data_IF_552654119813
#
_entry.id   IF_552654119813
#
_cell.length_a   1.000
_cell.length_b   1.000
_cell.length_c   1.000
_cell.angle_alpha   90.00
_cell.angle_beta   90.00
_cell.angle_gamma   90.00
#
_symmetry.space_group_name_H-M   'P 1'
#
loop_
_entity.id
_entity.type
_entity.pdbx_description
1 polymer ?
#
# COMPACT_ATOMS: atom_id res chain seq x y z
N UNK A 1 -46.06 2.92 -3.44
CA UNK A 1 -45.37 2.02 -4.54
C UNK A 1 -43.63 2.37 -4.22
N UNK A 2 -42.73 1.59 -3.48
CA UNK A 2 -41.32 1.53 -3.53
C UNK A 2 -40.92 1.19 -4.28
N UNK A 3 -40.44 1.92 -5.49
CA UNK A 3 -39.41 1.32 -6.77
C UNK A 3 -38.42 0.34 -6.29
N UNK A 4 -38.50 -0.71 -6.61
CA UNK A 4 -37.53 -1.79 -6.27
C UNK A 4 -36.20 -1.89 -7.26
N UNK A 5 -35.28 -0.99 -6.82
CA UNK A 5 -33.83 -0.88 -7.44
C UNK A 5 -33.41 -2.01 -8.08
N UNK A 6 -32.80 -1.97 -9.39
CA UNK A 6 -32.21 -3.11 -9.86
C UNK A 6 -31.20 -3.21 -8.87
N UNK A 7 -29.90 -4.41 -9.13
CA UNK A 7 -29.07 -4.79 -8.49
C UNK A 7 -27.78 -3.53 -9.00
N UNK A 8 -27.61 -2.98 -10.22
CA UNK A 8 -26.77 -1.94 -10.82
C UNK A 8 -27.44 -0.75 -9.98
N UNK A 9 -28.52 -0.38 -10.07
CA UNK A 9 -29.07 0.90 -9.62
C UNK A 9 -28.42 0.86 -7.95
N UNK A 10 -28.54 -0.33 -7.20
CA UNK A 10 -28.28 -0.17 -5.88
C UNK A 10 -26.74 0.02 -5.62
N UNK A 11 -25.58 -0.85 -6.29
CA UNK A 11 -24.64 -0.80 -6.16
C UNK A 11 -23.90 0.74 -7.28
N UNK A 12 -24.18 1.17 -7.96
CA UNK A 12 -24.27 2.79 -8.15
C UNK A 12 -25.10 3.96 -6.94
N UNK A 13 -25.93 3.36 -6.44
CA UNK A 13 -26.28 4.18 -5.04
C UNK A 13 -25.62 4.12 -4.00
N UNK A 14 -25.37 2.44 -4.18
CA UNK A 14 -24.03 2.54 -2.69
C UNK A 14 -22.99 3.20 -3.12
N UNK A 15 -22.38 3.18 -4.50
CA UNK A 15 -21.04 3.89 -4.79
C UNK A 15 -21.27 5.76 -4.55
N UNK A 16 -22.25 6.38 -4.28
CA UNK A 16 -22.40 7.51 -4.29
C UNK A 16 -23.07 7.76 -2.54
N UNK A 17 -23.19 6.59 -2.25
CA UNK A 17 -23.50 7.01 -0.60
C UNK A 17 -22.16 6.65 0.33
N UNK A 18 -21.09 6.57 -0.17
CA UNK A 18 -20.17 5.98 0.47
C UNK A 18 -19.57 7.01 1.50
N UNK A 19 -19.95 6.79 3.29
CA UNK A 19 -19.39 7.46 4.06
C UNK A 19 -18.30 8.19 3.93
N UNK A 20 -18.10 9.29 4.95
CA UNK A 20 -16.34 9.83 4.99
C UNK A 20 -15.71 9.21 5.29
N UNK A 21 -16.05 8.37 6.52
CA UNK A 21 -15.70 7.58 7.38
C UNK A 21 -15.40 5.86 6.67
N UNK A 22 -16.18 5.59 5.88
CA UNK A 22 -15.54 4.10 5.15
C UNK A 22 -15.10 4.43 4.45
N UNK A 23 -14.76 5.81 3.46
CA UNK A 23 -13.85 6.16 2.77
C UNK A 23 -12.24 6.38 3.68
N UNK A 24 -12.32 6.72 4.56
CA UNK A 24 -11.17 6.96 5.47
C UNK A 24 -10.86 5.70 5.92
N UNK A 25 -11.50 4.54 6.41
CA UNK A 25 -11.18 3.55 6.56
C UNK A 25 -10.69 2.77 5.21
N UNK A 26 -11.39 2.55 4.32
CA UNK A 26 -10.61 2.23 2.90
C UNK A 26 -9.47 2.62 2.81
N UNK A 27 -9.05 4.05 2.73
CA UNK A 27 -8.19 4.70 2.77
C UNK A 27 -6.80 3.85 3.46
N UNK A 28 -6.94 4.05 4.98
CA UNK A 28 -6.27 3.17 6.15
C UNK A 28 -6.05 1.58 6.01
N UNK A 29 -6.71 1.38 5.26
CA UNK A 29 -6.30 -0.53 4.97
C UNK A 29 -5.57 -0.31 3.76
N UNK A 30 -5.95 0.31 2.68
CA UNK A 30 -4.88 0.33 1.38
C UNK A 30 -3.46 0.85 1.39
N UNK A 31 -3.36 1.96 2.81
CA UNK A 31 -2.16 2.19 3.49
C UNK A 31 -1.61 1.00 4.18
N UNK A 32 -2.59 0.46 4.78
CA UNK A 32 -1.77 -0.68 5.34
C UNK A 32 -1.20 -1.89 5.00
N UNK A 33 -2.02 -2.18 3.81
CA UNK A 33 -1.59 -3.26 2.54
C UNK A 33 -0.32 -2.78 1.87
N UNK A 34 -0.26 -2.05 1.58
CA UNK A 34 0.96 -0.83 0.92
C UNK A 34 2.50 -0.45 2.17
N UNK A 35 1.65 -0.50 2.94
CA UNK A 35 3.35 -0.23 4.31
C UNK A 35 3.73 -2.15 4.73
N UNK A 36 2.84 -3.16 4.55
CA UNK A 36 3.45 -4.82 4.61
C UNK A 36 4.09 -4.94 3.60
N UNK A 37 3.50 -4.54 2.44
CA UNK A 37 4.80 -4.99 1.05
C UNK A 37 5.53 -4.59 1.36
N UNK A 38 5.70 -3.19 1.44
CA UNK A 38 7.10 -2.28 1.57
C UNK A 38 7.39 -3.50 2.51
N UNK A 39 7.51 -3.38 4.04
CA UNK A 39 8.28 -4.12 4.90
C UNK A 39 8.79 -5.71 4.78
N UNK A 40 7.64 -6.13 3.42
CA UNK A 40 8.15 -7.44 3.18
C UNK A 40 9.18 -8.04 2.00
N UNK A 41 9.26 -6.84 1.13
CA UNK A 41 10.07 -6.34 0.11
C UNK A 41 11.31 -6.44 0.77
N UNK A 42 11.06 -5.05 1.44
CA UNK A 42 12.71 -4.52 2.15
C UNK A 42 13.34 -5.18 3.18
N UNK A 43 12.75 -6.35 3.36
CA UNK A 43 13.61 -7.61 4.28
C UNK A 43 14.09 -8.41 3.81
N UNK A 44 13.48 -8.77 2.45
CA UNK A 44 13.98 -9.71 1.44
C UNK A 44 14.91 -9.24 0.15
N UNK A 45 14.69 -8.21 -0.16
CA UNK A 45 15.39 -7.26 -1.05
C UNK A 45 16.12 -6.41 -0.22
N UNK A 46 17.36 -6.35 -1.25
CA UNK A 46 18.11 -4.46 -0.84
C UNK A 46 17.57 -3.67 -1.36
N UNK A 47 16.30 -4.16 -2.62
CA UNK A 47 15.87 -2.54 -3.17
C UNK A 47 14.71 -3.17 -4.03
N UNK A 48 13.62 -2.33 -3.87
CA UNK A 48 12.25 -2.24 -4.64
C UNK A 48 11.64 -1.15 -5.32
N UNK A 49 10.95 -1.37 -6.55
CA UNK A 49 10.12 0.04 -7.13
C UNK A 49 9.01 -0.02 -6.56
N UNK A 50 7.94 0.72 -7.44
CA UNK A 50 6.54 0.45 -7.42
C UNK A 50 6.04 -0.37 -8.20
N UNK A 51 6.82 -1.07 -9.16
CA UNK A 51 6.20 -2.05 -10.04
C UNK A 51 6.47 -3.60 -8.85
N UNK A 52 7.46 -3.57 -8.34
CA UNK A 52 7.49 -4.72 -6.98
C UNK A 52 6.11 -4.88 -6.29
N UNK A 53 6.06 -3.96 -6.09
CA UNK A 53 4.94 -3.95 -5.22
C UNK A 53 3.62 -3.85 -5.52
N UNK A 54 3.43 -3.88 -6.82
CA UNK A 54 2.36 -3.71 -7.70
C UNK A 54 2.01 -5.08 -7.89
N UNK A 55 2.60 -6.15 -7.97
CA UNK A 55 2.46 -7.47 -8.12
C UNK A 55 2.08 -8.14 -7.17
N UNK A 56 1.61 -7.57 -5.69
CA UNK A 56 1.68 -8.42 -5.17
C UNK A 56 0.39 -7.27 -3.75
N UNK A 57 -0.11 -6.06 -4.42
CA UNK A 57 -1.31 -5.40 -4.14
C UNK A 57 -2.17 -5.87 -5.10
N UNK A 58 -3.20 -6.06 -4.07
CA UNK A 58 -5.00 -6.05 -4.88
C UNK A 58 -4.97 -4.40 -5.77
N UNK A 59 -5.42 -4.52 -6.83
CA UNK A 59 -5.70 -3.47 -7.49
C UNK A 59 -6.25 -2.60 -7.59
N UNK A 60 -7.23 -2.17 -6.40
CA UNK A 60 -7.56 -1.58 -5.46
C UNK A 60 -6.35 -0.67 -4.93
N UNK A 61 -5.45 -0.81 -3.89
CA UNK A 61 -4.34 -0.63 -3.36
C UNK A 61 -3.07 0.32 -4.54
N UNK A 62 -3.54 -0.18 -5.86
CA UNK A 62 -2.42 0.52 -6.59
C UNK A 62 -2.53 2.44 -6.79
N UNK A 63 -3.62 2.36 -6.26
CA UNK A 63 -3.92 4.17 -6.99
C UNK A 63 -3.14 5.03 -5.73
N UNK A 64 -3.29 4.38 -4.28
CA UNK A 64 -2.35 4.89 -2.64
C UNK A 64 -1.13 3.72 -2.74
N UNK A 65 -0.55 4.06 -3.67
CA UNK A 65 0.89 3.32 -3.83
C UNK A 65 1.50 4.53 -3.90
N UNK A 66 1.70 5.64 -4.70
CA UNK A 66 2.36 6.83 -4.57
C UNK A 66 2.26 7.90 -2.78
N UNK A 67 0.94 7.75 -2.86
CA UNK A 67 0.72 8.60 -1.41
C UNK A 67 1.56 7.58 -0.45
N UNK A 68 1.46 6.48 -0.28
CA UNK A 68 2.72 5.74 0.74
C UNK A 68 3.65 5.48 0.71
N UNK A 69 4.43 5.63 0.11
CA UNK A 69 5.63 5.60 -0.85
C UNK A 69 6.30 7.01 -0.14
N UNK A 70 5.23 8.13 -0.46
CA UNK A 70 6.06 9.68 -0.37
C UNK A 70 5.50 9.70 1.19
N UNK A 71 4.68 8.91 2.02
CA UNK A 71 4.61 9.05 3.74
C UNK A 71 5.66 8.45 4.26
N UNK A 72 6.06 6.45 3.81
CA UNK A 72 7.27 6.30 4.49
C UNK A 72 8.08 6.76 4.34
N UNK A 73 8.76 8.00 2.70
CA UNK A 73 10.13 8.31 2.96
C UNK A 73 10.63 9.29 3.72
N UNK A 74 9.13 10.51 3.62
CA UNK A 74 8.46 11.53 4.64
C UNK A 74 8.99 11.14 6.05
N UNK A 75 8.73 9.67 6.49
CA UNK A 75 8.77 9.11 7.90
C UNK A 75 10.24 8.84 8.13
N UNK A 76 11.19 8.89 6.72
CA UNK A 76 12.59 8.46 6.95
C UNK A 76 12.49 6.66 7.12
N UNK A 77 11.48 5.92 6.81
CA UNK A 77 11.44 4.73 6.56
C UNK A 77 11.69 3.97 5.67
N UNK A 78 11.81 4.41 4.38
CA UNK A 78 12.60 3.95 3.44
C UNK A 78 13.44 5.33 2.63
N UNK A 79 14.42 5.02 2.35
CA UNK A 79 15.31 6.11 1.30
C UNK A 79 15.62 6.28 -0.22
N UNK A 80 15.79 6.69 -1.07
CA UNK A 80 15.92 6.59 -2.03
C UNK A 80 17.32 6.48 -2.51
N UNK A 81 17.42 5.16 -3.23
CA UNK A 81 19.08 5.03 -3.93
C UNK A 81 19.52 5.71 -4.60
N UNK A 82 18.79 6.46 -5.56
CA UNK A 82 19.34 7.44 -6.69
C UNK A 82 18.85 6.55 -7.72
N UNK A 83 18.81 5.51 -7.94
CA UNK A 83 18.27 4.60 -8.99
C UNK A 83 16.80 5.19 -9.43
N UNK A 84 16.39 4.72 -11.03
CA UNK A 84 15.26 5.07 -11.10
C UNK A 84 14.82 3.82 -12.25
N UNK A 85 13.65 3.18 -12.30
CA UNK A 85 13.06 2.20 -13.44
C UNK A 85 12.20 2.98 -13.76
N UNK A 86 11.76 2.11 -15.40
CA UNK A 86 10.38 2.59 -16.24
C UNK A 86 9.31 2.08 -15.18
N UNK A 87 8.12 2.46 -15.39
CA UNK A 87 7.05 2.05 -14.98
C UNK A 87 6.23 0.96 -15.63
N UNK A 88 5.92 -0.51 -15.76
CA UNK A 88 5.34 -1.38 -16.30
C UNK A 88 4.00 -1.17 -16.65
N UNK A 89 3.27 -0.60 -15.96
CA UNK A 89 1.86 0.13 -16.38
C UNK A 89 1.66 0.86 -17.39
N UNK A 90 1.29 -0.06 -18.34
CA UNK A 90 0.86 0.73 -19.72
C UNK A 90 0.38 2.01 -19.91
N UNK A 91 -0.42 2.78 -19.13
CA UNK A 91 -1.22 4.02 -18.63
C UNK A 91 -0.19 5.04 -18.52
N UNK A 92 0.74 4.38 -17.87
CA UNK A 92 1.95 5.99 -17.35
C UNK A 92 2.94 6.06 -18.63
N UNK A 93 2.95 5.52 -19.80
CA UNK A 93 3.51 5.47 -20.60
C UNK A 93 5.34 5.48 -19.99
N UNK A 94 5.60 4.66 -19.67
CA UNK A 94 6.91 4.26 -18.80
C UNK A 94 7.55 5.31 -17.78
N UNK A 95 6.68 5.99 -17.11
CA UNK A 95 7.22 7.02 -16.41
C UNK A 95 7.87 6.56 -14.89
N UNK A 96 9.17 7.35 -14.90
CA UNK A 96 10.28 7.12 -13.95
C UNK A 96 9.52 6.62 -12.71
N UNK A 97 10.00 5.55 -11.72
CA UNK A 97 9.88 5.11 -11.09
C UNK A 97 11.06 5.34 -9.70
N UNK A 98 10.98 5.72 -8.83
CA UNK A 98 11.98 5.47 -7.59
C UNK A 98 12.06 4.17 -7.43
N UNK A 99 13.79 4.05 -7.30
CA UNK A 99 13.82 2.47 -6.50
C UNK A 99 14.81 2.99 -5.15
N UNK A 100 13.85 2.24 -4.37
CA UNK A 100 13.27 2.28 -2.48
C UNK A 100 14.41 1.58 -1.90
N UNK A 101 14.91 1.48 -0.95
CA UNK A 101 15.11 0.68 0.43
C UNK A 101 15.16 0.65 1.38
N UNK A 102 14.80 0.02 2.60
CA UNK A 102 14.77 0.48 3.88
C UNK A 102 15.78 0.98 4.53
N UNK A 103 15.64 2.15 4.94
CA UNK A 103 16.27 2.75 6.12
C UNK A 103 16.91 1.83 7.51
N UNK A 104 17.97 2.60 8.10
CA UNK A 104 18.39 1.89 9.54
C UNK A 104 16.97 1.83 10.19
N UNK A 105 16.46 3.17 10.36
CA UNK A 105 15.10 3.37 10.48
C UNK A 105 14.40 1.92 10.64
N UNK A 106 14.00 1.91 9.23
CA UNK A 106 13.41 1.18 8.53
C UNK A 106 13.31 -0.40 8.62
N UNK A 107 14.64 -0.57 8.97
CA UNK A 107 15.00 -1.87 9.35
C UNK A 107 14.56 -2.13 10.88
N UNK A 108 15.04 -1.24 11.49
CA UNK A 108 14.73 -1.50 12.94
C UNK A 108 13.38 -1.63 13.52
N UNK A 109 12.02 -1.23 12.42
CA UNK A 109 10.88 -1.36 12.59
C UNK A 109 10.53 -2.64 12.69
N UNK A 110 11.00 -3.40 11.54
CA UNK A 110 10.76 -4.45 10.84
C UNK A 110 11.20 -5.77 11.34
N UNK A 111 12.28 -5.17 12.59
CA UNK A 111 12.58 -6.15 13.38
C UNK A 111 11.81 -6.46 14.43
N UNK A 112 11.33 -5.06 15.13
CA UNK A 112 10.38 -5.12 16.27
C UNK A 112 9.14 -5.81 15.70
N UNK A 113 8.53 -5.41 14.25
CA UNK A 113 7.30 -5.98 14.06
C UNK A 113 7.20 -7.36 14.27
N UNK A 114 8.64 -8.23 13.34
CA UNK A 114 8.85 -9.37 13.86
C UNK A 114 8.96 -10.41 14.98
N UNK A 115 9.73 -9.56 15.82
CA UNK A 115 9.47 -9.85 16.82
C UNK A 115 8.13 -9.91 18.13
N UNK A 116 7.28 -9.03 17.90
CA UNK A 116 5.64 -9.07 18.03
C UNK A 116 5.26 -10.06 17.67
N UNK A 117 4.98 -10.33 16.30
CA UNK A 117 4.78 -11.43 15.49
C UNK A 117 4.62 -12.91 15.77
N UNK A 118 5.83 -13.03 16.45
CA UNK A 118 6.96 -14.40 16.39
C UNK A 118 5.89 -14.27 18.31
N UNK A 119 5.74 -13.39 19.06
CA UNK A 119 5.29 -13.88 20.22
C UNK A 119 3.85 -14.25 20.76
N UNK A 120 3.82 -15.79 20.87
CA UNK A 120 2.69 -16.50 21.57
C UNK A 120 1.71 -15.82 21.67
N UNK A 121 0.22 -15.37 21.67
CA UNK A 121 -0.97 -15.03 22.05
C UNK A 121 -1.26 -15.93 23.17
N UNK A 122 -0.81 -15.29 24.18
CA UNK A 122 -1.07 -15.67 25.57
C UNK A 122 -2.68 -15.82 26.22
N UNK A 123 -2.88 -17.28 25.56
CA UNK A 123 -4.39 -17.38 25.37
C UNK A 123 -4.64 -16.68 26.68
N UNK A 124 -5.67 -15.83 27.08
CA UNK A 124 -6.46 -15.52 28.03
C UNK A 124 -7.95 -15.69 27.88
#
# INVERSE_FOLDING_TARGET
MTRRLSPAERLASAEKDLLLEDIADQSSWDRFLVEQAVYHFGTRHSEFSANDLRDVLPELAHGFLGAAINSLRTAGVIEHTGRVVPSTLASTHGHRLGVWRLSVKGLVIAEQRRARGQQPQAAA
#
